data_IF_395581768985
#
_entry.id   IF_395581768985
#
_cell.length_a   1.000
_cell.length_b   1.000
_cell.length_c   1.000
_cell.angle_alpha   90.00
_cell.angle_beta   90.00
_cell.angle_gamma   90.00
#
_symmetry.space_group_name_H-M   'P 1'
#
loop_
_entity.id
_entity.type
_entity.pdbx_description
1 polymer ?
#
# COMPACT_ATOMS: atom_id res chain seq x y z
N UNK A 1 20.29 -22.18 15.98
CA UNK A 1 20.02 -21.34 16.47
C UNK A 1 19.94 -19.92 15.92
N UNK A 2 18.76 -19.58 15.13
CA UNK A 2 18.87 -17.73 15.09
C UNK A 2 19.43 -17.05 16.17
N UNK A 3 20.78 -16.08 15.33
CA UNK A 3 21.05 -14.96 16.17
C UNK A 3 19.97 -13.66 16.58
N UNK A 4 20.26 -14.18 18.05
CA UNK A 4 18.94 -12.55 18.05
C UNK A 4 19.79 -11.41 17.50
N UNK A 5 20.62 -11.06 17.26
CA UNK A 5 21.09 -9.86 16.49
C UNK A 5 20.37 -9.81 14.93
N UNK A 6 20.29 -10.89 14.45
CA UNK A 6 19.79 -10.64 12.98
C UNK A 6 18.06 -10.50 13.04
N UNK A 7 17.42 -10.61 14.29
CA UNK A 7 16.07 -10.30 14.43
C UNK A 7 15.78 -8.98 14.95
N UNK A 8 16.75 -8.77 15.71
CA UNK A 8 16.58 -7.18 15.49
C UNK A 8 17.12 -6.31 15.12
N UNK A 9 17.71 -6.27 13.96
CA UNK A 9 17.86 -5.79 12.46
C UNK A 9 16.71 -5.68 11.65
N UNK A 10 16.13 -7.27 11.46
CA UNK A 10 14.91 -7.30 10.80
C UNK A 10 13.66 -6.58 11.41
N UNK A 11 13.56 -6.24 12.68
CA UNK A 11 12.74 -5.60 13.40
C UNK A 11 12.53 -4.01 12.79
N UNK A 12 13.74 -3.46 12.85
CA UNK A 12 14.69 -2.17 12.97
C UNK A 12 14.06 -2.04 11.16
N UNK A 13 13.92 -2.44 10.46
CA UNK A 13 13.84 -2.65 8.99
C UNK A 13 11.78 -2.80 9.12
N UNK A 14 11.78 -3.38 9.50
CA UNK A 14 9.92 -3.47 9.50
C UNK A 14 9.65 -2.00 10.25
N UNK A 15 10.08 -1.75 10.95
CA UNK A 15 9.37 -0.57 11.73
C UNK A 15 9.68 0.38 10.82
N UNK A 16 10.76 0.50 9.71
CA UNK A 16 10.85 1.72 8.96
C UNK A 16 9.80 1.61 7.52
N UNK A 17 9.36 -0.01 7.15
CA UNK A 17 8.89 -0.27 5.90
C UNK A 17 7.42 0.03 6.32
N UNK A 18 6.42 -0.11 7.99
CA UNK A 18 5.79 0.12 8.29
C UNK A 18 5.22 1.70 8.18
N UNK A 19 6.27 2.53 8.59
CA UNK A 19 6.67 4.17 8.55
C UNK A 19 5.83 4.49 7.11
N UNK A 20 6.72 3.74 6.16
CA UNK A 20 7.10 4.32 4.97
C UNK A 20 5.51 3.82 4.21
N UNK A 21 4.92 2.99 4.78
CA UNK A 21 3.65 2.68 4.15
C UNK A 21 2.59 3.64 4.63
N UNK A 22 2.53 3.92 5.78
CA UNK A 22 1.99 5.22 6.96
C UNK A 22 1.88 6.34 5.67
N UNK A 23 3.44 6.93 5.16
CA UNK A 23 3.25 8.20 4.87
C UNK A 23 2.80 7.69 2.73
N UNK A 24 2.61 6.37 2.35
CA UNK A 24 2.32 6.47 1.01
C UNK A 24 0.74 6.09 1.11
N UNK A 25 -0.09 5.87 2.24
CA UNK A 25 -1.75 6.03 2.97
C UNK A 25 -1.94 7.79 2.79
N UNK A 26 -1.17 8.47 3.07
CA UNK A 26 -1.19 9.97 2.58
C UNK A 26 -1.81 10.63 1.01
N UNK A 27 -1.45 9.90 0.70
CA UNK A 27 -1.78 9.88 -1.21
C UNK A 27 -3.23 9.42 -1.51
N UNK A 28 -3.99 8.80 -0.26
CA UNK A 28 -5.37 8.12 -0.69
C UNK A 28 -6.08 9.66 -0.41
N UNK A 29 -7.22 9.62 -0.98
CA UNK A 29 -8.55 10.24 -0.94
C UNK A 29 -9.88 10.00 0.37
N UNK A 30 -9.64 9.05 0.42
CA UNK A 30 -10.43 8.23 1.06
C UNK A 30 -10.62 8.97 2.56
N UNK A 31 -11.48 9.32 2.88
CA UNK A 31 -12.12 9.92 4.53
C UNK A 31 -11.98 9.04 5.19
N UNK A 32 -12.67 7.94 5.24
CA UNK A 32 -13.09 6.77 6.72
C UNK A 32 -11.84 6.50 6.76
N UNK A 33 -10.64 6.01 5.84
CA UNK A 33 -9.34 4.79 6.20
C UNK A 33 -8.51 5.50 5.39
N UNK A 34 -7.86 5.77 5.64
CA UNK A 34 -6.20 5.98 4.55
C UNK A 34 -5.55 4.90 4.68
N UNK A 35 -4.78 3.94 3.89
CA UNK A 35 -4.40 2.84 3.87
C UNK A 35 -3.33 3.13 2.86
N UNK A 36 -2.36 2.61 3.42
CA UNK A 36 -1.19 2.53 2.59
C UNK A 36 -0.48 0.73 2.36
N UNK A 37 -0.07 0.13 1.24
CA UNK A 37 0.88 -1.17 1.50
C UNK A 37 2.18 -0.72 0.39
N UNK A 38 2.95 -1.85 0.44
CA UNK A 38 4.53 -2.33 0.31
C UNK A 38 4.94 -3.30 0.58
N UNK A 39 5.01 -3.56 -0.83
CA UNK A 39 5.35 -5.44 -1.09
C UNK A 39 6.58 -5.31 -1.21
N UNK A 40 7.58 -5.71 -0.33
CA UNK A 40 9.38 -5.74 -0.31
C UNK A 40 9.78 -7.25 -0.59
N UNK A 41 10.56 -7.07 -1.60
CA UNK A 41 11.78 -8.43 -2.12
C UNK A 41 13.19 -8.50 -1.57
N UNK A 42 13.86 -9.04 -0.71
CA UNK A 42 15.20 -9.03 -0.65
C UNK A 42 15.51 -7.55 -0.28
N UNK A 43 14.64 -7.27 1.25
CA UNK A 43 14.80 -5.54 1.47
C UNK A 43 14.78 -4.38 0.74
N UNK A 44 14.21 -5.06 -0.80
CA UNK A 44 13.92 -3.90 -1.73
C UNK A 44 12.87 -3.88 -1.69
N UNK A 45 11.63 -2.41 -1.61
CA UNK A 45 10.46 -1.81 -1.74
C UNK A 45 10.27 -2.40 -3.60
N UNK A 46 9.70 -3.51 -3.74
CA UNK A 46 9.38 -3.44 -5.33
C UNK A 46 7.90 -3.23 -5.69
N UNK A 47 6.86 -2.66 -4.62
CA UNK A 47 5.55 -2.28 -5.16
C UNK A 47 5.42 -1.28 -3.87
N UNK A 48 4.15 -0.59 -4.37
CA UNK A 48 3.76 0.13 -3.20
C UNK A 48 2.48 0.37 -4.10
N UNK A 49 1.33 0.92 -3.01
CA UNK A 49 0.01 1.43 -3.13
C UNK A 49 -0.61 2.09 -1.92
N UNK A 50 -1.89 2.81 -2.18
CA UNK A 50 -2.65 3.30 -1.61
C UNK A 50 -4.33 3.01 -1.78
N UNK A 51 -5.25 3.43 -0.76
CA UNK A 51 -6.57 2.87 -1.41
C UNK A 51 -7.23 3.85 -2.25
N UNK A 52 -7.78 4.06 -3.01
CA UNK A 52 -8.59 5.01 -4.07
C UNK A 52 -9.25 4.69 -5.23
N UNK A 53 -10.09 5.53 -5.87
CA UNK A 53 -10.62 5.17 -6.76
C UNK A 53 -9.90 4.65 -8.15
N UNK A 54 -10.76 3.98 -8.95
CA UNK A 54 -9.95 3.71 -10.40
C UNK A 54 -9.14 5.01 -10.78
N UNK A 55 -7.96 4.63 -11.79
CA UNK A 55 -7.53 5.98 -13.02
C UNK A 55 -8.76 6.18 -13.52
N UNK A 56 -9.14 7.63 -13.63
CA UNK A 56 -10.04 8.05 -14.66
C UNK A 56 -11.23 8.04 -14.04
N UNK A 57 -11.82 8.06 -12.57
CA UNK A 57 -12.74 8.22 -11.53
C UNK A 57 -12.61 9.35 -10.90
N UNK A 58 -13.95 9.99 -10.16
CA UNK A 58 -13.64 11.27 -9.21
C UNK A 58 -12.64 10.63 -8.07
N UNK A 59 -11.88 11.51 -7.34
CA UNK A 59 -10.76 11.66 -6.27
C UNK A 59 -11.72 11.43 -4.87
N UNK A 60 -12.92 10.55 -4.75
CA UNK A 60 -14.08 10.59 -3.45
C UNK A 60 -14.24 9.07 -3.37
N UNK A 61 -14.18 8.44 -2.45
CA UNK A 61 -13.69 7.20 -1.87
C UNK A 61 -15.03 6.69 -1.06
N UNK A 62 -15.97 7.56 -0.93
CA UNK A 62 -17.04 7.78 -0.10
C UNK A 62 -18.66 8.18 -0.55
N UNK A 63 -19.65 8.06 -0.11
CA UNK A 63 -20.72 8.61 -0.57
C UNK A 63 -21.58 9.60 0.51
N UNK A 64 -22.81 9.84 0.54
CA UNK A 64 -23.13 10.86 1.20
C UNK A 64 -23.25 10.47 2.62
N UNK A 65 -23.61 8.60 2.81
CA UNK A 65 -23.87 8.44 4.11
C UNK A 65 -22.48 7.77 4.65
N UNK A 66 -21.04 8.07 3.69
CA UNK A 66 -19.97 7.74 4.21
C UNK A 66 -19.51 6.42 3.76
N UNK A 67 -20.29 5.61 3.39
CA UNK A 67 -19.93 4.76 2.83
C UNK A 67 -19.34 4.56 2.14
N UNK A 68 -18.07 3.86 1.85
CA UNK A 68 -17.18 3.22 1.10
C UNK A 68 -17.55 2.66 -0.45
N UNK A 69 -17.63 3.19 -1.55
CA UNK A 69 -18.30 3.14 -3.16
C UNK A 69 -17.02 1.63 -3.35
N UNK A 70 -18.46 0.61 -3.66
CA UNK A 70 -17.77 -0.76 -3.99
C UNK A 70 -16.86 -1.05 -5.43
N UNK A 71 -16.41 0.06 -6.08
CA UNK A 71 -15.63 0.03 -6.91
C UNK A 71 -13.71 0.46 -6.34
N UNK A 72 -14.13 1.18 -5.55
CA UNK A 72 -12.77 2.35 -4.12
C UNK A 72 -11.57 0.89 -4.12
N UNK A 73 -10.98 0.69 -4.81
CA UNK A 73 -9.70 -0.50 -4.90
C UNK A 73 -8.76 -0.20 -3.79
N UNK A 74 -8.54 -1.06 -2.81
CA UNK A 74 -7.77 -1.60 -1.62
C UNK A 74 -6.25 -1.37 -2.27
N UNK A 75 -5.68 -0.74 -1.22
CA UNK A 75 -4.01 -0.30 -0.95
C UNK A 75 -3.03 -1.93 -1.68
N UNK A 76 -3.89 -2.96 -0.79
CA UNK A 76 -2.85 -4.63 -1.28
C UNK A 76 -3.42 -4.64 -3.22
N UNK A 77 -4.72 -4.38 -3.25
CA UNK A 77 -4.57 -4.99 -4.56
C UNK A 77 -4.30 -3.70 -5.23
N UNK A 78 -4.02 -2.84 -5.43
CA UNK A 78 -3.29 -1.58 -5.86
C UNK A 78 -1.73 -1.77 -6.24
N UNK A 79 -1.33 -2.20 -5.29
CA UNK A 79 0.30 -2.72 -4.81
C UNK A 79 0.23 -4.33 -5.63
N UNK A 80 -0.26 -5.30 -5.68
CA UNK A 80 -0.27 -6.33 -6.34
C UNK A 80 -0.31 -6.09 -8.05
N UNK A 81 -1.79 -5.07 -8.50
CA UNK A 81 -2.04 -4.47 -9.87
C UNK A 81 -0.60 -4.02 -10.15
N UNK A 82 0.04 -3.16 -9.35
CA UNK A 82 1.29 -2.36 -9.97
C UNK A 82 2.24 -3.59 -10.47
N UNK A 83 2.89 -4.24 -9.70
CA UNK A 83 3.43 -5.71 -10.32
C UNK A 83 3.08 -6.15 -11.67
N UNK A 84 2.38 -6.41 -11.56
CA UNK A 84 1.23 -7.50 -12.09
C UNK A 84 1.53 -6.27 -13.92
N UNK A 85 1.27 -5.10 -13.89
CA UNK A 85 1.25 -4.55 -15.01
C UNK A 85 2.76 -4.44 -15.49
N UNK A 86 3.75 -3.87 -14.40
CA UNK A 86 5.38 -3.52 -15.05
C UNK A 86 5.92 -5.36 -15.28
N UNK A 87 5.26 -6.39 -15.22
CA UNK A 87 5.84 -7.58 -16.05
C UNK A 87 5.23 -7.41 -17.55
N UNK A 88 4.58 -6.77 -17.94
CA UNK A 88 4.09 -6.96 -19.35
C UNK A 88 4.38 -5.72 -19.95
N UNK A 89 5.23 -4.70 -19.45
CA UNK A 89 6.27 -3.94 -20.30
C UNK A 89 7.66 -3.97 -20.98
N UNK A 90 8.42 -5.46 -20.49
CA UNK A 90 9.31 -6.58 -20.46
C UNK A 90 9.44 -6.98 -21.37
#
# INVERSE_FOLDING_TARGET
MMDDSTKDKQEALDRRYIRMASIWAENSYCQRRQVGALIVKDKMIISDGYNGTPSGFENVCEDENNVTKPYVLHAEANAITKIARYKQQQ
#
